data_IF_936693995269
#
_entry.id   IF_936693995269
#
_cell.length_a   1.000
_cell.length_b   1.000
_cell.length_c   1.000
_cell.angle_alpha   90.00
_cell.angle_beta   90.00
_cell.angle_gamma   90.00
#
_symmetry.space_group_name_H-M   'P 1'
#
loop_
_entity.id
_entity.type
_entity.pdbx_description
1 polymer ?
#
# COMPACT_ATOMS: atom_id res chain seq x y z
N UNK A 1 50.93 -36.58 21.72
CA UNK A 1 49.59 -36.77 21.06
C UNK A 1 48.57 -35.93 21.44
N UNK A 2 48.40 -34.50 21.20
CA UNK A 2 47.58 -34.17 22.00
C UNK A 2 46.75 -33.61 20.39
N UNK A 3 45.71 -33.77 19.80
CA UNK A 3 44.75 -33.69 18.47
C UNK A 3 44.23 -31.94 19.33
N UNK A 4 44.11 -31.23 18.51
CA UNK A 4 43.54 -29.88 18.43
C UNK A 4 41.63 -30.56 18.33
N UNK A 5 40.41 -30.27 18.84
CA UNK A 5 39.60 -30.30 18.26
C UNK A 5 38.94 -29.03 17.18
N UNK A 6 38.69 -28.60 16.27
CA UNK A 6 38.66 -28.08 15.81
C UNK A 6 37.38 -27.07 15.66
N UNK A 7 37.27 -25.85 15.81
CA UNK A 7 36.09 -24.22 16.15
C UNK A 7 34.83 -25.11 15.04
N UNK A 8 33.81 -24.85 15.74
CA UNK A 8 32.49 -24.85 14.76
C UNK A 8 32.31 -23.24 14.35
N UNK A 9 32.49 -23.27 13.23
CA UNK A 9 31.57 -22.81 12.40
C UNK A 9 30.58 -22.62 12.34
N UNK A 10 30.04 -21.35 13.03
CA UNK A 10 28.35 -20.11 13.29
C UNK A 10 28.61 -19.98 11.55
N UNK A 11 27.14 -20.91 11.19
CA UNK A 11 26.48 -20.67 10.05
C UNK A 11 25.57 -19.11 9.94
N UNK A 12 26.35 -18.07 9.53
CA UNK A 12 25.39 -16.86 8.59
C UNK A 12 23.94 -17.74 8.45
N UNK A 13 22.64 -17.44 9.22
CA UNK A 13 21.74 -17.30 8.23
C UNK A 13 20.98 -15.79 7.91
N UNK A 14 20.54 -15.73 7.03
CA UNK A 14 19.94 -14.25 6.30
C UNK A 14 20.63 -13.35 6.24
N UNK A 15 21.66 -13.32 4.72
CA UNK A 15 21.97 -12.26 3.97
C UNK A 15 20.70 -12.73 2.96
N UNK A 16 19.43 -12.54 3.04
CA UNK A 16 18.23 -12.38 1.64
C UNK A 16 18.37 -10.95 0.74
N UNK A 17 19.08 -10.65 0.21
CA UNK A 17 19.69 -9.55 -0.72
C UNK A 17 18.07 -9.99 -2.03
N UNK A 18 17.32 -9.38 -1.51
CA UNK A 18 16.53 -8.76 -2.58
C UNK A 18 16.56 -8.32 -3.32
N UNK A 19 17.15 -9.02 -4.64
CA UNK A 19 16.72 -8.12 -6.22
C UNK A 19 15.80 -7.95 -6.57
N UNK A 20 15.37 -7.13 -7.28
CA UNK A 20 14.34 -6.90 -8.30
C UNK A 20 14.02 -8.28 -9.05
N UNK A 21 12.40 -8.18 -9.28
CA UNK A 21 12.01 -9.53 -9.78
C UNK A 21 11.76 -9.53 -11.43
N UNK A 22 12.95 -10.58 -11.51
CA UNK A 22 13.40 -11.26 -12.89
C UNK A 22 11.93 -11.35 -13.49
N UNK A 23 11.14 -10.56 -14.75
CA UNK A 23 10.56 -10.85 -15.20
C UNK A 23 10.51 -12.35 -16.39
N UNK A 24 9.51 -12.78 -15.85
CA UNK A 24 10.32 -14.30 -16.99
C UNK A 24 9.79 -14.02 -18.56
N UNK A 25 10.70 -14.24 -19.66
CA UNK A 25 10.30 -14.20 -21.20
C UNK A 25 9.08 -15.03 -21.39
N UNK A 26 8.33 -15.13 -20.75
CA UNK A 26 7.24 -16.62 -21.46
C UNK A 26 5.75 -16.29 -21.88
N UNK A 27 5.91 -14.97 -21.65
CA UNK A 27 4.12 -14.44 -22.38
C UNK A 27 4.08 -14.54 -23.33
N UNK A 28 4.96 -14.59 -24.39
CA UNK A 28 4.73 -14.36 -25.44
C UNK A 28 4.13 -15.80 -26.61
N UNK A 29 4.31 -16.71 -25.42
CA UNK A 29 3.67 -18.02 -26.00
C UNK A 29 2.37 -18.62 -26.00
N UNK A 30 1.45 -17.99 -24.73
CA UNK A 30 -0.15 -18.37 -24.46
C UNK A 30 -0.91 -17.66 -25.44
N UNK A 31 -0.77 -16.63 -26.57
CA UNK A 31 -1.77 -16.30 -27.26
C UNK A 31 -2.61 -16.33 -28.36
N UNK A 32 -1.86 -17.86 -28.62
CA UNK A 32 -1.95 -18.45 -30.01
C UNK A 32 -2.22 -19.82 -29.55
N UNK A 33 -3.32 -20.28 -28.88
CA UNK A 33 -3.91 -21.63 -28.53
C UNK A 33 -5.93 -21.32 -28.25
N UNK A 34 -6.36 -21.25 -29.63
CA UNK A 34 -8.00 -21.70 -29.61
C UNK A 34 -8.76 -21.12 -28.66
N UNK A 35 -9.64 -19.98 -28.89
CA UNK A 35 -10.90 -19.94 -28.77
C UNK A 35 -12.03 -20.49 -29.56
N UNK A 36 -12.01 -21.49 -28.99
CA UNK A 36 -13.43 -22.29 -29.65
C UNK A 36 -15.01 -21.12 -29.66
N UNK A 37 -14.96 -21.03 -31.11
CA UNK A 37 -16.52 -20.43 -31.67
C UNK A 37 -17.55 -20.71 -30.63
N UNK A 38 -18.57 -20.03 -30.06
CA UNK A 38 -19.84 -20.46 -29.55
C UNK A 38 -20.56 -20.30 -30.52
N UNK A 39 -21.28 -21.74 -30.99
CA UNK A 39 -22.34 -22.00 -31.46
C UNK A 39 -23.59 -20.89 -30.79
N UNK A 40 -24.44 -20.16 -31.75
CA UNK A 40 -25.48 -19.12 -31.36
C UNK A 40 -27.08 -20.10 -30.72
N UNK A 41 -27.49 -19.37 -30.24
CA UNK A 41 -29.31 -19.89 -30.14
C UNK A 41 -29.36 -18.32 -30.84
N UNK A 42 -30.51 -18.21 -31.94
CA UNK A 42 -31.30 -17.20 -32.70
C UNK A 42 -32.15 -16.45 -31.83
N UNK A 43 -32.26 -14.88 -32.04
CA UNK A 43 -33.29 -14.10 -31.80
C UNK A 43 -33.04 -12.98 -30.43
N UNK A 44 -31.92 -12.05 -30.68
CA UNK A 44 -32.18 -10.78 -30.33
C UNK A 44 -30.93 -9.55 -31.25
N UNK A 45 -32.03 -9.06 -31.77
CA UNK A 45 -31.46 -8.09 -33.08
C UNK A 45 -30.53 -7.14 -31.75
N UNK A 46 -29.50 -7.96 -32.21
CA UNK A 46 -28.13 -6.59 -31.78
C UNK A 46 -27.58 -6.05 -32.82
N UNK A 47 -27.57 -4.12 -32.40
CA UNK A 47 -26.52 -3.67 -33.02
C UNK A 47 -24.97 -4.15 -33.17
N UNK A 48 -24.59 -4.99 -34.34
CA UNK A 48 -23.08 -4.97 -34.43
C UNK A 48 -22.42 -3.99 -34.26
N UNK A 49 -21.96 -3.61 -33.69
CA UNK A 49 -20.98 -2.37 -33.10
C UNK A 49 -19.99 -3.30 -34.19
N UNK A 50 -20.02 -2.57 -35.32
CA UNK A 50 -19.08 -2.55 -36.37
C UNK A 50 -17.29 -2.14 -35.23
N UNK A 51 -16.17 -2.69 -35.17
CA UNK A 51 -15.22 -2.51 -34.16
C UNK A 51 -14.37 -2.09 -35.31
N UNK A 52 -14.78 -0.81 -35.81
CA UNK A 52 -13.49 -0.15 -36.58
C UNK A 52 -12.25 -0.85 -36.60
N UNK A 53 -11.47 -0.95 -37.55
CA UNK A 53 -9.73 -1.04 -37.34
C UNK A 53 -9.11 -0.21 -37.30
N UNK A 54 -8.18 0.04 -36.01
CA UNK A 54 -7.38 1.40 -35.55
C UNK A 54 -6.46 1.01 -36.75
N UNK A 55 -6.66 2.98 -37.04
CA UNK A 55 -5.47 3.38 -38.01
C UNK A 55 -4.40 3.01 -38.09
N UNK A 56 -3.43 2.36 -38.52
CA UNK A 56 -2.27 1.97 -38.94
C UNK A 56 -1.07 3.43 -38.21
N UNK A 57 -1.65 4.66 -38.47
CA UNK A 57 -0.93 5.51 -37.24
C UNK A 57 -1.69 5.18 -36.07
N UNK A 58 -2.43 5.43 -35.84
CA UNK A 58 -3.05 5.24 -34.09
C UNK A 58 -1.97 4.20 -33.30
N UNK A 59 -2.12 2.99 -34.53
CA UNK A 59 -1.38 1.63 -33.59
C UNK A 59 0.48 2.46 -33.60
N UNK A 60 0.98 2.96 -34.62
CA UNK A 60 2.05 3.05 -34.19
C UNK A 60 2.36 4.31 -32.87
N UNK A 61 1.14 5.15 -32.85
CA UNK A 61 1.25 6.38 -31.57
C UNK A 61 0.69 5.32 -30.23
N UNK A 62 0.20 4.15 -30.40
CA UNK A 62 0.28 3.47 -29.19
C UNK A 62 1.42 3.00 -28.88
N UNK A 63 2.04 2.31 -29.67
CA UNK A 63 3.45 1.48 -29.50
C UNK A 63 4.72 2.47 -29.16
N UNK A 64 4.52 3.50 -29.63
CA UNK A 64 5.38 4.63 -29.20
C UNK A 64 4.87 5.34 -27.94
N UNK A 65 4.18 5.74 -27.59
CA UNK A 65 3.51 5.53 -26.04
C UNK A 65 4.34 4.56 -25.12
N UNK A 66 3.76 3.49 -25.38
CA UNK A 66 4.24 2.16 -25.11
C UNK A 66 5.46 2.38 -24.71
N UNK A 67 6.90 2.64 -25.71
CA UNK A 67 8.56 3.00 -25.45
C UNK A 67 8.58 3.95 -24.94
N UNK A 68 7.64 4.83 -24.82
CA UNK A 68 8.07 6.41 -24.04
C UNK A 68 7.82 5.74 -22.34
N UNK A 69 7.01 5.12 -22.31
CA UNK A 69 6.56 4.51 -20.43
C UNK A 69 7.85 3.52 -20.48
N UNK A 70 8.43 3.07 -21.14
CA UNK A 70 9.27 2.19 -20.32
C UNK A 70 10.45 2.55 -20.29
N UNK A 71 11.22 3.77 -21.16
CA UNK A 71 12.28 4.30 -20.89
C UNK A 71 11.85 5.27 -19.25
N UNK A 72 10.90 5.61 -18.91
CA UNK A 72 10.74 6.61 -17.66
C UNK A 72 10.94 5.53 -16.53
N UNK A 73 10.92 4.38 -16.93
CA UNK A 73 11.47 3.07 -15.83
C UNK A 73 12.67 2.90 -15.24
N UNK A 74 13.28 3.07 -16.61
CA UNK A 74 15.25 3.31 -16.54
C UNK A 74 15.20 4.21 -15.48
N UNK A 75 14.95 5.78 -15.41
CA UNK A 75 15.17 6.97 -14.57
C UNK A 75 14.32 6.56 -13.47
N UNK A 76 13.66 5.88 -13.04
CA UNK A 76 13.31 5.25 -11.74
C UNK A 76 14.22 5.03 -10.56
N UNK A 77 14.99 4.12 -11.22
CA UNK A 77 15.97 3.46 -10.74
C UNK A 77 16.98 4.39 -9.36
N UNK A 78 17.11 5.84 -9.70
CA UNK A 78 17.50 6.48 -8.55
C UNK A 78 16.29 6.91 -7.31
N UNK A 79 15.06 7.09 -8.10
CA UNK A 79 14.13 7.17 -6.96
C UNK A 79 13.54 5.67 -6.54
N UNK A 80 14.04 4.54 -6.72
CA UNK A 80 13.48 3.42 -6.28
C UNK A 80 14.89 3.02 -5.06
N UNK A 81 16.33 3.59 -5.52
CA UNK A 81 16.69 3.58 -4.31
C UNK A 81 16.75 4.34 -2.97
N UNK A 82 16.68 5.76 -3.35
CA UNK A 82 15.80 6.79 -2.68
C UNK A 82 14.97 6.10 -1.77
N UNK A 83 13.84 5.85 -2.12
CA UNK A 83 12.25 5.49 -1.41
C UNK A 83 12.27 4.13 -0.20
N UNK A 84 13.53 3.03 -1.50
CA UNK A 84 14.03 1.89 -0.79
C UNK A 84 14.78 2.11 0.94
N UNK A 85 15.39 3.38 0.49
CA UNK A 85 16.53 3.32 2.09
C UNK A 85 15.56 4.28 3.00
N UNK A 86 15.23 5.09 2.38
CA UNK A 86 14.13 5.55 3.34
C UNK A 86 13.28 4.94 4.08
N UNK A 87 12.33 4.05 3.31
CA UNK A 87 11.13 2.92 3.55
C UNK A 87 12.35 2.02 4.99
N UNK A 88 13.50 1.31 4.72
CA UNK A 88 14.27 0.81 5.69
C UNK A 88 14.64 1.58 6.86
N UNK A 89 15.18 2.79 6.36
CA UNK A 89 15.62 3.53 8.04
C UNK A 89 14.04 3.58 8.68
N UNK A 90 12.91 4.01 8.11
CA UNK A 90 11.45 4.82 8.45
C UNK A 90 11.56 3.34 9.79
N UNK A 91 11.72 2.07 8.88
CA UNK A 91 10.92 1.25 9.81
C UNK A 91 11.67 0.34 10.76
N UNK A 92 13.21 0.81 10.67
CA UNK A 92 14.16 0.59 11.77
C UNK A 92 13.95 1.62 12.48
N UNK A 93 14.04 2.57 12.39
CA UNK A 93 13.45 3.89 13.50
C UNK A 93 12.55 3.69 14.10
N UNK A 94 11.19 3.06 13.44
CA UNK A 94 10.11 2.89 14.39
C UNK A 94 9.81 1.56 15.64
N UNK A 95 10.27 0.46 14.94
CA UNK A 95 11.01 -0.54 15.69
C UNK A 95 11.69 -0.42 17.01
N UNK A 96 12.72 0.76 16.60
CA UNK A 96 13.85 1.11 17.55
C UNK A 96 13.37 1.97 18.59
N UNK A 97 12.30 2.74 18.42
CA UNK A 97 11.51 3.93 19.10
C UNK A 97 10.97 3.20 20.64
N UNK A 98 11.50 3.88 21.43
CA UNK A 98 11.21 3.12 22.92
C UNK A 98 9.90 4.23 23.90
N UNK A 99 10.31 5.12 23.01
CA UNK A 99 8.72 5.91 23.26
C UNK A 99 6.96 5.69 22.77
N UNK A 100 7.20 4.99 22.13
CA UNK A 100 6.04 4.44 21.12
C UNK A 100 6.20 3.65 21.11
N UNK A 101 5.88 2.33 22.16
CA UNK A 101 6.10 0.52 21.64
C UNK A 101 5.18 -0.21 20.29
N UNK A 102 3.71 0.73 20.24
CA UNK A 102 2.97 0.03 19.64
C UNK A 102 3.40 0.10 18.11
N UNK A 103 4.65 0.94 18.05
CA UNK A 103 4.59 1.08 16.12
C UNK A 103 5.75 -0.10 16.12
N UNK A 104 6.38 -0.68 17.38
CA UNK A 104 7.15 -1.52 16.93
C UNK A 104 7.25 -2.98 16.28
N UNK A 105 5.97 -3.52 16.29
CA UNK A 105 5.54 -4.56 15.31
C UNK A 105 5.19 -4.32 14.09
N UNK A 106 5.62 -2.79 13.46
CA UNK A 106 5.38 -2.47 11.94
C UNK A 106 5.93 -2.83 11.30
N UNK A 107 5.26 -3.39 9.82
CA UNK A 107 5.87 -4.18 8.49
C UNK A 107 5.39 -3.49 7.25
N UNK A 108 6.23 -3.50 6.45
CA UNK A 108 5.45 -2.66 5.04
C UNK A 108 4.36 -3.84 4.89
N UNK A 109 3.24 -2.87 3.79
CA UNK A 109 2.47 -3.98 3.07
C UNK A 109 3.44 -3.71 1.72
N UNK A 110 3.65 -4.74 0.66
CA UNK A 110 4.46 -4.84 0.24
C UNK A 110 3.28 -5.23 -1.30
N UNK A 111 2.20 -3.95 -1.11
CA UNK A 111 1.43 -3.77 -1.89
C UNK A 111 1.54 -1.95 -2.39
N UNK A 112 1.05 -1.85 -3.87
CA UNK A 112 0.82 -0.39 -3.80
C UNK A 112 1.67 -0.45 -5.10
N UNK A 113 1.24 1.22 -6.22
CA UNK A 113 1.03 1.28 -7.16
C UNK A 113 2.67 1.33 -8.27
N UNK A 114 3.34 1.09 -6.79
CA UNK A 114 5.43 1.41 -7.35
C UNK A 114 5.41 -0.29 -7.08
N UNK A 115 5.35 -1.00 -6.32
CA UNK A 115 5.79 -2.35 -5.84
C UNK A 115 5.05 -3.31 -7.87
N UNK A 116 3.80 -2.55 -8.11
CA UNK A 116 2.86 -3.64 -8.95
C UNK A 116 3.20 -2.91 -10.16
N UNK A 117 4.02 -1.54 -11.00
CA UNK A 117 4.29 -1.46 -11.67
C UNK A 117 3.08 -0.48 -12.63
N UNK A 118 1.93 -0.16 -11.55
CA UNK A 118 0.75 0.57 -12.25
C UNK A 118 0.19 2.05 -12.57
N UNK A 119 1.71 2.28 -11.69
CA UNK A 119 1.15 4.24 -12.16
C UNK A 119 1.88 4.63 -13.65
N UNK A 120 0.95 4.40 -14.66
CA UNK A 120 1.42 5.13 -15.69
C UNK A 120 1.49 6.50 -15.76
N UNK A 121 0.76 7.21 -15.02
CA UNK A 121 0.50 9.03 -15.08
C UNK A 121 1.59 9.89 -14.30
N UNK A 122 1.61 9.01 -13.29
CA UNK A 122 3.16 9.91 -11.87
C UNK A 122 4.22 8.81 -11.63
N UNK A 123 4.98 8.93 -12.18
CA UNK A 123 6.03 7.66 -12.34
C UNK A 123 7.19 8.43 -10.56
N UNK A 124 6.79 9.42 -10.52
CA UNK A 124 7.48 10.50 -9.04
C UNK A 124 6.67 10.10 -8.15
N UNK A 125 6.16 9.54 -7.98
CA UNK A 125 4.58 9.28 -6.38
C UNK A 125 4.56 7.95 -6.35
N UNK A 126 4.69 7.92 -4.98
CA UNK A 126 5.42 6.79 -4.00
C UNK A 126 4.38 6.19 -3.09
N UNK A 127 3.68 5.32 -3.09
CA UNK A 127 2.90 5.16 -1.61
C UNK A 127 3.34 3.72 -0.70
N UNK A 128 3.58 3.94 0.67
CA UNK A 128 3.96 3.43 1.69
C UNK A 128 3.19 3.26 2.79
N UNK A 129 2.31 2.02 2.47
CA UNK A 129 1.68 1.28 3.39
C UNK A 129 2.52 0.43 4.92
N UNK A 130 2.06 1.00 5.87
CA UNK A 130 2.64 0.22 7.08
C UNK A 130 1.45 -0.60 7.34
N UNK A 131 1.51 -1.45 8.28
CA UNK A 131 0.67 -2.87 8.82
C UNK A 131 0.80 -2.43 9.89
N UNK A 132 -0.10 -2.24 10.80
CA UNK A 132 0.13 -1.78 12.42
C UNK A 132 -1.10 -2.90 12.94
N UNK A 133 -0.07 -4.11 13.57
CA UNK A 133 -0.83 -5.38 13.93
C UNK A 133 -1.81 -4.65 15.13
N UNK A 134 -2.84 -5.18 15.30
CA UNK A 134 -4.17 -5.02 15.86
C UNK A 134 -4.65 -6.47 16.92
N UNK A 135 -4.87 -6.22 18.01
CA UNK A 135 -5.52 -7.18 18.57
C UNK A 135 -7.11 -7.30 18.08
N UNK A 136 -7.69 -8.44 18.32
CA UNK A 136 -9.38 -8.66 17.78
C UNK A 136 -10.08 -7.44 17.83
N UNK A 137 -10.33 -7.16 16.53
CA UNK A 137 -11.39 -5.96 16.55
C UNK A 137 -12.86 -6.38 15.94
N UNK A 138 -13.69 -5.20 16.59
CA UNK A 138 -15.29 -4.76 15.85
C UNK A 138 -15.60 -4.13 15.05
N UNK A 139 -15.89 -4.09 14.30
CA UNK A 139 -16.08 -3.20 12.88
C UNK A 139 -17.52 -2.82 12.52
N UNK A 140 -18.11 -1.65 12.64
CA UNK A 140 -19.45 -1.51 12.39
C UNK A 140 -19.55 -0.40 11.20
N UNK A 141 -20.34 -0.65 10.12
CA UNK A 141 -20.26 0.07 8.89
C UNK A 141 -21.13 1.45 9.21
N UNK A 142 -20.51 2.39 8.30
CA UNK A 142 -21.07 3.54 8.90
C UNK A 142 -22.19 3.68 7.45
N UNK A 143 -23.93 3.68 7.70
CA UNK A 143 -25.23 3.53 7.08
C UNK A 143 -24.52 4.31 5.33
N UNK A 144 -24.18 5.76 5.94
CA UNK A 144 -24.13 6.28 4.93
C UNK A 144 -23.55 6.29 4.03
N UNK A 145 -22.56 5.72 3.92
CA UNK A 145 -21.18 4.96 3.40
C UNK A 145 -21.13 3.73 2.85
N UNK A 146 -22.55 3.35 2.86
CA UNK A 146 -22.58 1.65 1.74
C UNK A 146 -21.25 0.70 2.09
N UNK A 147 -21.10 0.53 3.50
CA UNK A 147 -19.82 -0.36 3.88
C UNK A 147 -18.69 0.16 3.28
N UNK A 148 -18.31 1.53 2.71
CA UNK A 148 -16.86 2.03 2.54
C UNK A 148 -16.15 2.32 3.57
N UNK A 149 -16.70 2.72 4.89
CA UNK A 149 -16.49 3.65 6.11
C UNK A 149 -16.85 2.71 7.35
N UNK A 150 -16.11 2.47 8.08
CA UNK A 150 -16.01 2.00 9.73
C UNK A 150 -16.11 2.70 10.77
N UNK A 151 -16.57 2.42 11.44
CA UNK A 151 -15.78 2.42 13.14
C UNK A 151 -15.52 1.60 13.95
N UNK A 152 -14.05 1.56 13.78
CA UNK A 152 -13.21 -0.12 14.62
C UNK A 152 -13.15 0.41 16.09
N UNK A 153 -13.16 -0.87 16.44
CA UNK A 153 -13.49 -1.04 18.36
C UNK A 153 -12.99 -2.09 18.50
N UNK A 154 -12.17 -2.45 19.81
CA UNK A 154 -11.52 -3.46 20.16
C UNK A 154 -12.88 -4.31 20.64
N UNK A 155 -12.58 -5.42 20.52
CA UNK A 155 -13.69 -6.53 21.01
C UNK A 155 -13.62 -6.74 22.85
N UNK A 156 -12.53 -6.32 23.61
CA UNK A 156 -12.33 -6.32 24.89
C UNK A 156 -11.07 -5.04 24.89
N UNK A 157 -10.84 -4.75 26.60
CA UNK A 157 -10.20 -3.68 26.83
C UNK A 157 -8.57 -4.55 26.86
N UNK A 158 -7.55 -3.71 26.23
CA UNK A 158 -6.47 -3.46 25.91
C UNK A 158 -5.69 -4.19 26.94
N UNK A 159 -5.04 -4.78 26.91
CA UNK A 159 -3.67 -4.83 28.01
C UNK A 159 -2.68 -4.30 27.49
N UNK A 160 -2.45 -3.87 25.58
CA UNK A 160 -1.55 -3.87 25.10
C UNK A 160 -1.53 -2.44 24.94
N UNK A 161 -0.75 -1.77 24.11
CA UNK A 161 -0.36 -0.23 24.06
C UNK A 161 -1.14 0.76 23.25
N UNK A 162 -2.16 -0.30 22.36
CA UNK A 162 -3.08 0.35 21.45
C UNK A 162 -4.06 1.33 22.40
N UNK A 163 -3.96 0.94 23.64
CA UNK A 163 -4.71 1.82 24.47
C UNK A 163 -4.75 3.33 24.57
N UNK A 164 -3.22 3.65 23.79
CA UNK A 164 -3.24 5.50 24.21
C UNK A 164 -4.13 5.84 22.80
N UNK A 165 -4.13 5.00 22.01
CA UNK A 165 -4.94 5.15 20.67
C UNK A 165 -7.01 5.32 20.68
N UNK A 166 -6.78 5.13 21.87
CA UNK A 166 -8.71 4.79 22.12
C UNK A 166 -9.46 6.69 22.29
N UNK A 167 -10.42 6.43 21.85
CA UNK A 167 -11.72 7.86 22.44
C UNK A 167 -11.91 7.42 23.72
N UNK A 168 -11.82 8.49 24.79
CA UNK A 168 -12.03 8.53 26.32
C UNK A 168 -13.52 7.63 26.20
N UNK A 169 -13.28 7.13 27.31
CA UNK A 169 -14.86 6.08 28.08
C UNK A 169 -14.93 5.08 27.05
N UNK A 170 -14.02 4.45 26.11
CA UNK A 170 -14.51 3.38 25.24
C UNK A 170 -13.54 2.06 24.58
N UNK A 171 -13.86 1.88 23.92
CA UNK A 171 -12.75 0.75 22.85
C UNK A 171 -12.54 0.76 21.61
N UNK A 172 -13.31 2.05 21.06
CA UNK A 172 -13.13 2.31 20.12
C UNK A 172 -11.58 3.36 19.62
N UNK A 173 -11.18 2.98 18.31
CA UNK A 173 -9.89 2.96 18.16
C UNK A 173 -9.72 4.29 17.38
N UNK A 174 -9.12 5.48 18.03
CA UNK A 174 -9.29 6.87 17.24
C UNK A 174 -7.92 7.11 15.85
N UNK A 175 -8.48 6.90 14.53
CA UNK A 175 -7.81 7.17 13.53
C UNK A 175 -7.14 8.66 13.41
N UNK A 176 -8.02 9.48 14.32
CA UNK A 176 -6.85 10.93 14.62
C UNK A 176 -5.65 11.05 15.48
N UNK A 177 -6.05 10.16 16.91
CA UNK A 177 -4.99 9.76 17.36
C UNK A 177 -3.37 9.08 16.70
N UNK A 178 -3.97 7.97 16.20
CA UNK A 178 -2.64 7.30 15.42
C UNK A 178 -2.50 8.01 14.07
N UNK A 179 -2.87 9.02 13.25
CA UNK A 179 -2.46 9.83 12.61
C UNK A 179 -1.73 10.88 13.10
N UNK A 180 -2.15 11.70 14.29
CA UNK A 180 -1.18 12.73 15.12
C UNK A 180 0.16 12.34 15.55
N UNK A 181 0.29 10.79 15.88
CA UNK A 181 1.53 10.23 16.32
C UNK A 181 2.35 9.73 15.31
N UNK A 182 1.52 9.17 13.94
CA UNK A 182 2.41 8.84 13.18
C UNK A 182 3.11 10.16 12.02
N UNK A 183 1.97 11.31 12.06
CA UNK A 183 3.11 12.65 11.78
C UNK A 183 4.10 13.02 12.42
N UNK A 184 3.86 12.68 13.99
CA UNK A 184 4.94 13.27 14.76
C UNK A 184 6.29 12.58 15.01
N UNK A 185 5.78 10.91 14.64
CA UNK A 185 7.25 9.97 14.64
C UNK A 185 7.98 10.14 13.27
N UNK A 186 6.92 10.24 12.09
CA UNK A 186 7.69 10.92 10.80
C UNK A 186 8.30 12.05 10.79
N UNK A 187 8.09 13.75 11.40
CA UNK A 187 8.84 14.44 11.84
C UNK A 187 10.02 14.04 12.22
N UNK A 188 9.56 13.72 13.76
CA UNK A 188 11.29 13.18 13.96
C UNK A 188 12.29 12.49 13.40
N UNK A 189 12.00 11.66 12.84
CA UNK A 189 12.81 10.68 11.95
C UNK A 189 13.35 11.47 10.79
N UNK A 190 12.82 11.93 10.09
CA UNK A 190 13.10 12.95 8.90
C UNK A 190 14.47 14.27 9.35
N UNK A 191 13.97 14.19 10.76
CA UNK A 191 15.26 15.18 11.39
C UNK A 191 16.51 14.79 11.40
N UNK A 192 16.45 13.50 12.08
CA UNK A 192 17.41 12.72 12.28
C UNK A 192 18.45 11.84 10.97
N UNK A 193 16.99 11.55 9.63
CA UNK A 193 17.36 10.83 8.81
C UNK A 193 18.34 11.45 7.69
N UNK A 194 19.47 10.67 7.20
CA UNK A 194 20.85 11.48 6.77
C UNK A 194 20.20 10.87 5.34
N UNK A 195 20.07 11.67 3.84
CA UNK A 195 20.80 11.23 3.05
C UNK A 195 21.91 11.55 2.04
N UNK A 196 23.07 10.95 1.40
CA UNK A 196 24.29 11.41 1.02
C UNK A 196 24.15 12.58 0.14
N UNK A 197 25.17 13.13 0.70
CA UNK A 197 25.26 15.06 0.64
C UNK A 197 25.65 14.90 -0.89
N UNK A 198 25.08 15.84 -1.33
CA UNK A 198 24.69 15.99 -2.70
C UNK A 198 23.57 15.44 -3.88
N UNK A 199 22.98 14.67 -2.68
CA UNK A 199 21.79 14.28 -3.78
C UNK A 199 20.60 14.86 -3.37
N UNK A 200 20.50 15.53 -2.18
CA UNK A 200 18.97 16.33 -1.62
C UNK A 200 18.35 16.43 -0.68
N UNK A 201 17.28 16.66 0.11
CA UNK A 201 16.39 16.37 1.32
C UNK A 201 15.46 15.85 1.56
N UNK A 202 15.19 15.26 2.34
CA UNK A 202 13.37 14.78 2.78
C UNK A 202 12.87 15.87 3.26
N UNK A 203 11.68 16.39 3.07
CA UNK A 203 10.82 17.13 3.59
C UNK A 203 9.18 16.70 4.03
N UNK A 204 9.01 16.98 5.12
CA UNK A 204 7.18 16.44 5.60
C UNK A 204 6.29 17.83 5.03
N UNK A 205 5.72 17.57 4.17
CA UNK A 205 5.10 18.18 3.42
C UNK A 205 3.40 18.52 4.69
N UNK A 206 3.11 19.83 4.24
CA UNK A 206 1.76 20.49 5.14
C UNK A 206 0.72 19.10 5.06
N UNK A 207 -0.09 18.91 6.52
CA UNK A 207 -0.58 17.68 6.24
C UNK A 207 -2.21 18.72 5.71
N UNK A 208 -2.51 17.46 4.58
CA UNK A 208 -4.13 17.91 3.80
C UNK A 208 -4.82 16.96 4.58
N UNK A 209 -6.07 18.06 5.00
CA UNK A 209 -7.16 17.67 5.69
C UNK A 209 -7.54 16.45 4.81
N UNK A 210 -8.41 15.66 5.48
CA UNK A 210 -8.77 14.17 4.99
C UNK A 210 -8.02 13.16 4.14
N UNK A 211 -6.65 13.56 4.20
CA UNK A 211 -5.61 12.78 4.24
C UNK A 211 -5.23 11.77 4.85
N UNK A 212 -5.19 9.96 4.41
CA UNK A 212 -4.81 9.21 5.34
C UNK A 212 -3.42 9.00 5.13
N UNK A 213 -2.72 9.94 4.58
CA UNK A 213 -1.03 9.79 4.48
C UNK A 213 -0.45 11.08 5.31
N UNK A 214 0.65 10.39 5.94
CA UNK A 214 1.74 11.51 5.88
C UNK A 214 2.70 11.50 4.55
N UNK A 215 2.65 12.37 3.99
CA UNK A 215 3.33 12.79 2.69
C UNK A 215 4.44 13.60 2.91
N UNK A 216 5.76 12.94 2.21
CA UNK A 216 7.14 12.86 2.04
C UNK A 216 7.46 13.89 0.98
N UNK A 217 8.28 14.67 0.84
CA UNK A 217 8.78 15.34 -0.69
C UNK A 217 9.95 15.48 -0.72
N UNK A 218 11.08 14.51 -1.79
CA UNK A 218 12.29 14.54 -1.97
C UNK A 218 12.92 16.09 -2.46
N UNK A 219 13.47 16.77 -2.15
CA UNK A 219 13.95 18.32 -2.92
C UNK A 219 15.27 17.83 -3.21
N UNK A 220 15.74 18.09 -4.70
CA UNK A 220 17.12 18.53 -4.85
C UNK A 220 17.39 19.43 -4.31
N UNK A 221 18.86 19.01 -3.96
CA UNK A 221 20.08 20.08 -3.28
C UNK A 221 20.35 21.63 -3.84
N UNK A 222 20.31 21.07 -5.04
CA UNK A 222 20.82 22.08 -5.89
C UNK A 222 19.75 22.78 -6.72
N UNK A 223 18.78 22.96 -7.35
CA UNK A 223 17.68 23.60 -7.90
C UNK A 223 16.44 23.70 -6.98
N UNK A 224 16.48 22.78 -5.60
CA UNK A 224 15.52 23.05 -4.39
C UNK A 224 13.67 22.21 -5.17
N UNK A 225 13.83 21.80 -6.55
CA UNK A 225 12.87 21.37 -6.84
C UNK A 225 12.37 20.18 -6.42
N UNK A 226 11.15 19.65 -6.46
CA UNK A 226 10.34 18.27 -5.95
C UNK A 226 11.04 17.45 -7.02
N UNK A 227 11.62 16.38 -6.55
CA UNK A 227 12.00 15.43 -7.65
C UNK A 227 11.09 14.33 -7.54
N UNK A 228 10.68 13.74 -6.43
CA UNK A 228 9.33 12.63 -5.81
C UNK A 228 8.72 12.75 -4.73
N UNK A 229 7.73 12.45 -4.88
CA UNK A 229 6.95 12.59 -3.09
C UNK A 229 6.31 11.27 -2.87
N UNK A 230 6.48 10.88 -1.51
CA UNK A 230 6.16 9.34 -0.83
C UNK A 230 5.22 9.56 0.20
N UNK A 231 4.06 8.87 0.03
CA UNK A 231 2.90 9.10 0.48
C UNK A 231 2.72 8.00 2.26
N UNK A 232 3.48 7.92 3.04
CA UNK A 232 2.65 7.05 4.15
C UNK A 232 2.00 6.84 4.75
N UNK A 233 1.23 5.59 4.88
CA UNK A 233 -0.05 5.62 5.46
C UNK A 233 -0.47 4.24 6.20
N UNK A 234 -0.78 4.91 7.46
CA UNK A 234 -0.95 3.29 8.45
C UNK A 234 -2.00 2.65 8.25
N UNK A 235 -2.17 1.31 8.39
CA UNK A 235 -3.31 0.46 8.13
C UNK A 235 -3.08 -0.17 9.39
N UNK A 236 -4.65 -0.40 9.81
CA UNK A 236 -4.51 -1.54 10.61
C UNK A 236 -4.82 -2.71 10.12
N UNK A 237 -3.84 -4.06 10.39
CA UNK A 237 -4.00 -5.37 9.80
C UNK A 237 -4.94 -6.11 10.46
N UNK A 238 -6.13 -6.46 9.63
CA UNK A 238 -7.03 -7.37 10.20
C UNK A 238 -7.03 -8.66 10.17
N UNK A 239 -7.07 -10.15 10.55
CA UNK A 239 -6.69 -11.18 10.14
C UNK A 239 -8.24 -12.02 10.04
N UNK A 240 -9.18 -11.20 11.37
CA UNK A 240 -10.02 -12.19 11.11
C UNK A 240 -11.04 -11.87 9.65
N UNK A 241 -10.73 -11.92 8.84
CA UNK A 241 -11.38 -11.98 7.36
C UNK A 241 -12.48 -10.31 6.82
N UNK A 242 -13.08 -10.05 6.26
CA UNK A 242 -13.60 -9.27 5.22
C UNK A 242 -14.74 -8.80 5.58
N UNK A 243 -14.77 -7.57 5.96
CA UNK A 243 -16.45 -7.13 6.15
C UNK A 243 -17.18 -7.83 4.95
N UNK A 244 -18.71 -8.15 5.35
CA UNK A 244 -19.65 -8.20 4.91
C UNK A 244 -20.15 -7.47 3.53
N UNK A 245 -19.54 -6.22 3.84
CA UNK A 245 -20.10 -5.49 2.66
C UNK A 245 -18.88 -6.06 1.39
N UNK A 246 -17.46 -5.96 1.57
CA UNK A 246 -16.47 -6.32 0.82
C UNK A 246 -16.23 -7.39 0.52
N UNK A 247 -17.10 -8.77 1.63
CA UNK A 247 -17.19 -10.05 0.70
C UNK A 247 -17.55 -10.44 -0.17
N UNK A 248 -18.82 -9.88 -1.01
CA UNK A 248 -19.43 -9.79 -1.46
C UNK A 248 -18.61 -9.26 -3.04
N UNK A 249 -17.84 -8.60 -2.99
CA UNK A 249 -17.65 -7.65 -3.95
C UNK A 249 -16.32 -8.12 -5.08
N UNK A 250 -15.71 -9.04 -4.75
CA UNK A 250 -14.79 -9.84 -6.02
C UNK A 250 -15.43 -10.60 -7.04
N UNK A 251 -16.15 -9.69 -7.97
CA UNK A 251 -16.64 -10.88 -9.12
C UNK A 251 -16.01 -11.08 -9.71
N UNK A 252 -14.74 -11.97 -9.44
CA UNK A 252 -13.82 -12.87 -10.25
C UNK A 252 -13.66 -14.20 -10.49
N UNK A 253 -15.52 -14.15 -10.58
CA UNK A 253 -15.53 -15.94 -10.66
C UNK A 253 -15.14 -16.78 -11.57
N UNK A 254 -15.59 -15.80 -12.47
CA UNK A 254 -15.70 -15.96 -14.18
C UNK A 254 -14.39 -15.34 -14.76
N UNK A 255 -13.27 -15.17 -14.17
CA UNK A 255 -12.33 -14.55 -14.80
C UNK A 255 -10.85 -15.02 -14.15
N UNK A 256 -10.89 -15.38 -12.67
CA UNK A 256 -9.86 -15.80 -11.88
C UNK A 256 -10.01 -17.03 -11.50
N UNK A 257 -11.85 -17.61 -11.50
CA UNK A 257 -12.49 -18.78 -10.62
C UNK A 257 -12.21 -18.51 -9.18
N UNK A 258 -13.45 -19.09 -8.82
CA UNK A 258 -13.74 -19.73 -7.20
C UNK A 258 -13.08 -19.81 -6.55
N UNK A 259 -12.23 -20.96 -6.56
CA UNK A 259 -10.85 -20.88 -5.57
C UNK A 259 -10.09 -19.72 -5.61
N UNK A 260 -9.56 -18.81 -6.42
CA UNK A 260 -8.75 -17.76 -6.31
C UNK A 260 -9.56 -16.46 -5.80
N UNK A 261 -10.80 -16.10 -5.89
CA UNK A 261 -11.57 -16.09 -5.16
C UNK A 261 -12.13 -15.77 -3.64
N UNK A 262 -11.71 -17.13 -3.24
CA UNK A 262 -11.89 -17.72 -1.93
C UNK A 262 -10.39 -17.63 -1.01
N UNK A 263 -9.00 -17.75 -1.76
CA UNK A 263 -7.81 -17.09 -1.33
C UNK A 263 -7.78 -15.42 -1.24
N UNK A 264 -8.24 -14.99 -2.33
CA UNK A 264 -8.23 -13.33 -1.83
C UNK A 264 -9.47 -12.79 -0.34
N UNK A 265 -10.17 -13.74 -0.12
CA UNK A 265 -11.31 -13.07 0.88
C UNK A 265 -10.63 -13.36 2.07
N UNK A 266 -9.61 -14.88 2.23
CA UNK A 266 -8.96 -15.55 3.38
C UNK A 266 -7.98 -14.72 3.06
N UNK A 267 -7.58 -13.37 2.81
CA UNK A 267 -6.22 -12.45 3.31
C UNK A 267 -6.54 -11.54 3.91
N UNK A 268 -5.84 -11.28 5.18
CA UNK A 268 -6.23 -9.98 5.84
C UNK A 268 -6.59 -8.75 5.09
N UNK A 269 -7.89 -8.32 5.83
CA UNK A 269 -8.25 -6.14 5.34
C UNK A 269 -7.01 -5.89 6.28
N UNK A 270 -7.23 -4.53 5.47
CA UNK A 270 -6.52 -3.41 5.83
C UNK A 270 -7.86 -2.37 6.19
N UNK A 271 -7.40 -1.83 7.34
CA UNK A 271 -8.51 -0.59 7.65
C UNK A 271 -7.42 0.55 7.51
N UNK A 272 -7.69 1.83 6.86
CA UNK A 272 -7.00 2.62 6.71
C UNK A 272 -7.64 4.17 6.90
N UNK A 273 -6.83 4.94 8.24
CA UNK A 273 -7.07 6.25 8.95
C UNK A 273 -8.21 7.27 7.82
N UNK A 274 -9.26 7.14 7.36
CA UNK A 274 -9.50 8.26 6.33
C UNK A 274 -10.92 8.56 6.76
N UNK A 275 -10.89 10.03 6.81
CA UNK A 275 -12.44 10.95 6.88
C UNK A 275 -13.18 10.50 5.65
N UNK A 276 -14.36 10.63 5.80
CA UNK A 276 -15.43 10.74 4.74
C UNK A 276 -15.61 12.46 4.67
N UNK A 277 -15.80 12.85 3.25
CA UNK A 277 -15.63 14.25 2.61
C UNK A 277 -17.29 15.01 2.84
N UNK A 278 -17.61 14.49 4.16
CA UNK A 278 -19.02 15.66 4.59
C UNK A 278 -18.94 16.53 5.46
N UNK A 279 -20.48 17.30 5.33
CA UNK A 279 -19.90 18.92 6.06
C UNK A 279 -20.50 18.63 7.48
N UNK A 280 -20.90 17.76 7.98
CA UNK A 280 -21.80 17.51 9.20
C UNK A 280 -21.22 16.28 9.62
N UNK A 281 -19.97 16.03 9.90
CA UNK A 281 -19.57 14.80 11.24
C UNK A 281 -19.81 15.29 12.41
N UNK A 282 -20.41 14.34 13.05
CA UNK A 282 -20.50 13.88 14.92
C UNK A 282 -18.60 14.55 15.16
N UNK A 283 -18.35 14.79 15.72
CA UNK A 283 -17.07 14.31 16.83
C UNK A 283 -16.28 13.39 17.11
N UNK A 284 -17.20 11.76 16.97
CA UNK A 284 -17.43 10.49 17.54
C UNK A 284 -16.73 10.30 15.74
N UNK A 285 -17.53 10.27 14.27
CA UNK A 285 -17.03 10.20 12.90
C UNK A 285 -15.96 11.24 12.50
N UNK A 286 -15.49 12.60 12.89
CA UNK A 286 -14.43 13.45 12.66
C UNK A 286 -13.25 12.31 13.37
N UNK A 287 -13.21 11.63 14.39
CA UNK A 287 -12.13 11.15 15.14
C UNK A 287 -11.88 9.58 14.65
N UNK A 288 -12.41 9.22 14.30
CA UNK A 288 -12.57 7.14 14.41
C UNK A 288 -13.03 6.47 12.74
N UNK A 289 -13.07 7.06 11.90
CA UNK A 289 -13.39 6.63 10.80
C UNK A 289 -11.88 6.01 9.76
N UNK A 290 -12.50 4.96 9.75
CA UNK A 290 -11.59 3.92 8.70
C UNK A 290 -12.39 3.52 7.27
N UNK A 291 -11.44 3.58 6.30
CA UNK A 291 -12.06 2.59 5.09
C UNK A 291 -10.99 1.56 4.92
N UNK A 292 -11.68 0.60 4.24
CA UNK A 292 -11.65 -0.65 4.12
C UNK A 292 -10.94 -0.88 2.66
#
# INVERSE_FOLDING_TARGET
MLQGTPLKKVRDVNKEVLEPPVVPDNINHAIQKKLSSPKGDPGVDGIVREVLPISNELDRWIRQRGRDLRLRQTDRQQAVRLVNNLRKDLVKFLKENDEQPFFRTISVLNSGSYYELVKINKPNEFDIMLKLTTPRLVWKALEKYNGVFYTISLCRPPRTEIRAFLLDGGLTISASKIMKEMHSLVTKFIKTHKVPPGEGRWVVSRKKVNSPAVTLVFVDEIEGAEVLSVDIVPALEVPQGWPEAARAGPNVDKWLGKNNRRKIIGQPVYFVPKRPKTRNLTNVEKGSNYET
#
